data_IF_585339226900
#
_entry.id   IF_585339226900
#
_cell.length_a   1.000
_cell.length_b   1.000
_cell.length_c   1.000
_cell.angle_alpha   90.00
_cell.angle_beta   90.00
_cell.angle_gamma   90.00
#
_symmetry.space_group_name_H-M   'P 1'
#
loop_
_entity.id
_entity.type
_entity.pdbx_description
1 polymer ?
#
# COMPACT_ATOMS: atom_id res chain seq x y z
N UNK A 1 19.54 -0.44 16.48
CA UNK A 1 18.69 0.41 15.57
C UNK A 1 17.59 1.42 16.31
N UNK A 2 18.07 2.69 16.31
CA UNK A 2 16.51 3.72 16.96
C UNK A 2 15.92 3.50 16.08
N UNK A 3 14.51 2.85 16.36
CA UNK A 3 13.38 2.20 15.77
C UNK A 3 12.27 3.03 15.66
N UNK A 4 12.68 4.77 15.40
CA UNK A 4 11.59 5.13 15.06
C UNK A 4 10.70 4.97 14.14
N UNK A 5 9.15 5.27 14.64
CA UNK A 5 8.20 4.11 13.55
C UNK A 5 7.85 5.13 12.58
N UNK A 6 7.58 4.07 11.80
CA UNK A 6 7.33 4.26 10.36
C UNK A 6 6.09 5.21 10.29
N UNK A 7 6.15 6.61 9.24
CA UNK A 7 5.22 7.37 9.14
C UNK A 7 4.24 6.66 8.47
N UNK A 8 3.19 6.55 8.62
CA UNK A 8 1.92 6.18 7.73
C UNK A 8 1.32 7.60 6.60
N UNK A 9 1.69 6.60 5.21
CA UNK A 9 1.04 7.36 4.15
C UNK A 9 -0.71 7.25 3.52
N UNK A 10 -1.49 8.08 3.14
CA UNK A 10 -2.52 7.64 2.66
C UNK A 10 -1.75 7.50 0.91
N UNK A 11 -3.20 6.31 0.23
CA UNK A 11 -3.17 6.08 -1.28
C UNK A 11 -2.56 7.33 -1.84
N UNK A 12 -3.83 8.46 -1.54
CA UNK A 12 -3.67 9.27 -2.32
C UNK A 12 -1.83 10.02 -2.24
N UNK A 13 -1.56 10.14 -0.90
CA UNK A 13 0.05 10.30 -0.45
C UNK A 13 1.03 9.80 -0.95
N UNK A 14 1.09 8.69 -1.08
CA UNK A 14 1.61 7.68 -1.92
C UNK A 14 1.68 8.08 -3.47
N UNK A 15 0.67 8.12 -3.81
CA UNK A 15 0.54 8.14 -5.65
C UNK A 15 0.97 9.77 -5.66
N UNK A 16 1.23 10.80 -5.29
CA UNK A 16 1.81 11.92 -5.19
C UNK A 16 3.12 12.20 -4.83
N UNK A 17 3.44 11.67 -4.18
CA UNK A 17 5.33 11.52 -3.72
C UNK A 17 5.50 11.05 -5.09
N UNK A 18 4.98 9.69 -5.45
CA UNK A 18 5.77 8.68 -6.84
C UNK A 18 5.36 9.61 -7.84
N UNK A 19 5.00 10.41 -8.16
CA UNK A 19 4.23 11.52 -9.66
C UNK A 19 5.02 12.29 -9.69
N UNK A 20 5.18 12.92 -8.40
CA UNK A 20 6.32 14.67 -7.83
C UNK A 20 8.06 13.88 -8.22
N UNK A 21 8.16 12.72 -7.77
CA UNK A 21 9.37 12.20 -8.05
C UNK A 21 9.92 11.19 -8.97
N UNK A 22 8.88 11.26 -9.80
CA UNK A 22 8.75 10.12 -11.04
C UNK A 22 9.34 8.98 -10.30
N UNK A 23 8.85 8.29 -9.46
CA UNK A 23 9.03 7.22 -8.79
C UNK A 23 8.44 5.82 -9.75
N UNK A 24 9.55 4.63 -9.69
CA UNK A 24 8.77 3.51 -10.10
C UNK A 24 8.28 2.39 -9.00
N UNK A 25 7.30 2.18 -9.32
CA UNK A 25 6.29 1.22 -8.27
C UNK A 25 6.82 -0.42 -9.03
N UNK A 26 7.22 -1.18 -8.23
CA UNK A 26 7.65 -2.65 -8.20
C UNK A 26 6.20 -3.18 -7.38
N UNK A 27 6.93 -4.49 -7.80
CA UNK A 27 5.29 -5.46 -7.32
C UNK A 27 5.91 -6.42 -6.91
N UNK A 28 5.90 -7.03 -5.42
CA UNK A 28 6.70 -7.98 -4.84
C UNK A 28 5.37 -9.47 -4.97
N UNK A 29 5.89 -10.05 -5.95
CA UNK A 29 5.41 -11.55 -5.95
C UNK A 29 4.95 -12.26 -4.86
N UNK A 30 5.41 -12.04 -3.54
CA UNK A 30 5.81 -12.97 -2.55
C UNK A 30 4.38 -12.34 -1.71
N UNK A 31 4.56 -11.24 -1.16
CA UNK A 31 3.54 -10.76 -0.57
C UNK A 31 2.09 -10.12 -1.06
N UNK A 32 2.54 -9.89 -2.55
CA UNK A 32 1.10 -9.67 -3.82
C UNK A 32 0.79 -7.91 -3.07
N UNK A 33 2.04 -7.36 -2.65
CA UNK A 33 2.15 -5.88 -2.57
C UNK A 33 3.26 -5.09 -3.44
N UNK A 34 2.66 -3.67 -3.56
CA UNK A 34 3.37 -2.71 -4.24
C UNK A 34 4.08 -2.04 -3.31
N UNK A 35 5.62 -1.41 -3.73
CA UNK A 35 6.45 -0.90 -2.80
C UNK A 35 7.52 -0.07 -3.88
N UNK A 36 7.56 1.21 -3.50
CA UNK A 36 8.75 1.79 -4.35
C UNK A 36 10.36 2.31 -2.95
N UNK A 37 11.20 2.47 -3.44
CA UNK A 37 12.10 2.97 -3.00
C UNK A 37 12.74 4.46 -3.39
N UNK A 38 13.35 5.88 -2.58
CA UNK A 38 13.48 6.46 -2.64
C UNK A 38 14.79 6.99 -1.87
N UNK A 39 15.47 8.65 -2.17
CA UNK A 39 16.44 8.98 -0.91
C UNK A 39 15.91 10.27 -1.23
N UNK A 40 16.09 10.79 -0.05
CA UNK A 40 15.79 11.72 0.50
C UNK A 40 16.78 12.35 1.94
N UNK A 41 16.89 13.67 1.65
CA UNK A 41 18.22 14.16 2.88
C UNK A 41 19.50 13.46 3.19
N UNK A 42 19.56 12.51 2.09
CA UNK A 42 20.38 11.54 2.48
C UNK A 42 20.12 9.96 2.65
N UNK A 43 19.02 10.06 2.91
CA UNK A 43 18.35 9.03 3.89
C UNK A 43 17.72 8.02 2.80
N UNK A 44 17.93 6.85 2.80
CA UNK A 44 17.25 5.94 1.96
C UNK A 44 15.66 5.25 2.35
N UNK A 45 15.02 5.65 1.64
CA UNK A 45 13.33 5.21 2.37
C UNK A 45 12.87 4.08 1.13
N UNK A 46 12.14 3.71 1.87
CA UNK A 46 11.16 2.66 1.38
C UNK A 46 9.81 2.37 2.08
N UNK A 47 8.75 2.53 0.62
CA UNK A 47 7.27 2.59 1.00
C UNK A 47 6.57 1.35 0.71
N UNK A 48 5.85 0.93 1.52
CA UNK A 48 4.90 -0.32 1.39
C UNK A 48 3.86 0.17 1.32
N UNK A 49 2.51 -0.04 0.15
CA UNK A 49 1.29 0.66 0.02
C UNK A 49 0.55 -0.79 -0.09
N UNK A 50 -1.09 -0.39 -0.09
CA UNK A 50 -1.87 -1.03 -0.19
C UNK A 50 -2.66 -0.61 -1.87
N UNK A 51 -2.99 -1.09 -2.60
CA UNK A 51 -4.04 -0.62 -3.58
C UNK A 51 -5.23 -1.53 -3.99
N UNK A 52 -5.85 -1.46 -5.06
CA UNK A 52 -6.92 -1.94 -5.56
C UNK A 52 -6.74 -3.77 -5.64
N UNK A 53 -5.32 -3.69 -6.46
CA UNK A 53 -5.08 -5.23 -6.73
C UNK A 53 -4.81 -6.13 -5.61
N UNK A 54 -4.10 -5.23 -4.64
CA UNK A 54 -3.83 -6.07 -3.17
C UNK A 54 -4.73 -6.49 -2.20
N UNK A 55 -5.69 -5.08 -2.49
CA UNK A 55 -7.22 -5.49 -1.75
C UNK A 55 -7.91 -6.59 -2.54
N UNK A 56 -8.15 -6.15 -3.78
CA UNK A 56 -8.64 -7.76 -4.79
C UNK A 56 -8.42 -9.00 -3.90
N UNK A 57 -7.05 -9.40 -4.21
CA UNK A 57 -6.04 -10.22 -3.83
C UNK A 57 -6.23 -11.01 -2.07
N UNK A 58 -6.80 -9.78 -0.99
CA UNK A 58 -7.06 -10.01 -0.07
C UNK A 58 -8.33 -10.78 0.61
N UNK A 59 -9.60 -10.04 -0.72
CA UNK A 59 -10.44 -10.18 -0.25
C UNK A 59 -10.81 -11.42 -1.28
N UNK A 60 -9.85 -12.19 -2.10
CA UNK A 60 -10.60 -13.35 -2.46
C UNK A 60 -9.91 -14.22 -1.62
N UNK A 61 -8.63 -14.28 -0.98
CA UNK A 61 -8.21 -15.28 0.38
C UNK A 61 -9.44 -14.98 1.43
N UNK A 62 -9.83 -14.65 1.73
CA UNK A 62 -11.06 -13.59 3.02
C UNK A 62 -12.21 -14.84 2.04
N UNK A 63 -12.46 -14.79 0.97
CA UNK A 63 -13.98 -15.31 0.47
C UNK A 63 -13.21 -17.32 0.67
N UNK A 64 -11.87 -17.08 -0.19
CA UNK A 64 -11.66 -18.43 0.03
C UNK A 64 -11.30 -19.49 1.39
N UNK A 65 -11.14 -18.80 2.45
CA UNK A 65 -11.28 -18.98 3.64
C UNK A 65 -12.31 -18.94 4.08
N UNK A 66 -13.84 -18.58 3.53
CA UNK A 66 -14.94 -19.34 4.78
C UNK A 66 -15.23 -17.90 5.74
N UNK A 67 -14.22 -16.51 5.42
CA UNK A 67 -14.82 -15.98 6.48
C UNK A 67 -16.19 -15.21 6.24
N UNK A 68 -16.76 -14.53 7.51
CA UNK A 68 -17.94 -14.18 7.48
C UNK A 68 -17.56 -12.23 6.67
N UNK A 69 -16.72 -12.30 5.99
CA UNK A 69 -16.22 -10.60 5.33
C UNK A 69 -14.81 -10.27 5.81
N UNK A 70 -14.65 -8.69 5.33
CA UNK A 70 -13.46 -8.28 5.79
C UNK A 70 -13.75 -6.64 6.26
N UNK A 71 -12.77 -5.93 6.74
CA UNK A 71 -12.63 -5.17 7.73
C UNK A 71 -11.64 -3.89 6.89
N UNK A 72 -12.30 -2.93 6.30
CA UNK A 72 -11.15 -1.47 6.45
C UNK A 72 -10.56 -1.02 6.90
N UNK A 73 -9.37 -0.83 7.07
CA UNK A 73 -8.69 0.55 8.24
C UNK A 73 -7.90 0.72 7.30
N UNK A 74 -8.27 2.29 7.38
CA UNK A 74 -9.09 3.74 7.85
C UNK A 74 -10.12 4.33 7.01
N UNK A 75 -10.98 4.54 6.79
CA UNK A 75 -12.04 5.13 5.67
C UNK A 75 -11.21 6.39 5.49
N UNK A 76 -11.02 7.11 4.44
CA UNK A 76 -10.49 8.47 4.31
C UNK A 76 -9.12 8.17 3.35
N UNK A 77 -8.58 6.92 3.85
CA UNK A 77 -6.78 6.96 3.60
C UNK A 77 -6.49 5.51 2.21
N UNK A 78 -7.77 5.01 2.33
CA UNK A 78 -7.51 3.93 0.92
C UNK A 78 -7.71 4.17 -0.49
N UNK A 79 -7.13 3.65 -1.49
CA UNK A 79 -7.79 3.85 -2.80
C UNK A 79 -8.63 3.50 -3.29
N UNK A 80 -9.57 4.45 -3.87
CA UNK A 80 -10.76 5.02 -4.03
C UNK A 80 -11.35 3.50 -4.97
N UNK A 81 -10.76 2.81 -5.83
CA UNK A 81 -11.48 1.49 -6.23
C UNK A 81 -11.64 0.60 -5.41
N UNK A 82 -11.35 1.09 -4.20
CA UNK A 82 -11.41 0.12 -3.04
C UNK A 82 -13.56 -0.11 -2.76
N UNK A 83 -13.55 0.54 -3.37
CA UNK A 83 -15.76 0.19 -3.19
C UNK A 83 -15.69 -0.11 -4.39
N UNK A 84 -15.23 -0.20 -5.58
CA UNK A 84 -15.66 -1.95 -6.71
C UNK A 84 -15.29 -2.64 -6.54
N UNK A 85 -14.87 -3.47 -5.71
CA UNK A 85 -13.95 -4.42 -5.63
C UNK A 85 -15.18 -5.70 -5.12
#
# INVERSE_FOLDING_TARGET
ASGDAAESLSFADTMNLCGENHLQVAWDSTTQTPYFTYRENGNDHVVWFLDGATLYNAVQQADAAGTGGVALWRLGTEDDTAWSI
#
